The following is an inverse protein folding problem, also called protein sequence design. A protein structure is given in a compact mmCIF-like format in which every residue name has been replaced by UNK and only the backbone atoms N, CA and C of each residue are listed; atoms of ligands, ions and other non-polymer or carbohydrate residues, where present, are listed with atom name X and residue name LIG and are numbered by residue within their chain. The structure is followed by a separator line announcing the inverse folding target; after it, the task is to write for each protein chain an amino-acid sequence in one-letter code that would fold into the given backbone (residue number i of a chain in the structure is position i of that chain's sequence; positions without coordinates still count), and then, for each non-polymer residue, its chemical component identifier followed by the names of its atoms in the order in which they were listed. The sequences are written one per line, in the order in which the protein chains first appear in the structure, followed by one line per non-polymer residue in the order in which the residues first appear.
data_IF_287673862724
#
_entry.id   IF_287673862724
#
_cell.length_a   1.000
_cell.length_b   1.000
_cell.length_c   1.000
_cell.angle_alpha   90.00
_cell.angle_beta   90.00
_cell.angle_gamma   90.00
#
_symmetry.space_group_name_H-M   'P 1'
#
loop_
_entity.id
_entity.type
_entity.pdbx_description
1 polymer ?
#
# COMPACT_ATOMS: atom_id res chain seq x y z
N UNK A 1 30.23 -48.28 -19.63
CA UNK A 1 29.73 -47.11 -18.60
C UNK A 1 28.99 -46.32 -19.56
N UNK A 2 27.85 -45.99 -19.74
CA UNK A 2 27.03 -45.18 -20.92
C UNK A 2 27.56 -43.67 -20.34
N UNK A 3 28.25 -43.09 -20.73
CA UNK A 3 28.52 -41.19 -20.18
C UNK A 3 26.96 -40.62 -21.01
N UNK A 4 26.31 -41.65 -21.64
CA UNK A 4 24.91 -40.50 -21.72
C UNK A 4 24.01 -39.94 -20.81
N UNK A 5 24.01 -41.00 -19.41
CA UNK A 5 23.44 -40.47 -18.56
C UNK A 5 23.74 -39.47 -17.49
N UNK A 6 25.04 -39.33 -17.44
CA UNK A 6 25.73 -38.25 -16.60
C UNK A 6 25.61 -36.77 -17.31
N UNK A 7 25.13 -36.58 -18.68
CA UNK A 7 25.60 -35.56 -19.44
C UNK A 7 23.75 -35.07 -19.53
N UNK A 8 22.85 -35.56 -19.06
CA UNK A 8 21.36 -35.46 -19.14
C UNK A 8 21.29 -34.27 -17.61
N UNK A 9 21.70 -35.41 -17.05
CA UNK A 9 21.50 -34.98 -15.26
C UNK A 9 22.32 -33.16 -15.49
N UNK A 10 23.19 -33.25 -15.91
CA UNK A 10 24.48 -31.59 -16.41
C UNK A 10 23.57 -30.70 -16.85
N UNK A 11 22.89 -31.47 -18.41
CA UNK A 11 22.05 -30.12 -18.86
C UNK A 11 20.88 -29.99 -17.87
N UNK A 12 20.28 -31.04 -17.45
CA UNK A 12 18.86 -30.52 -16.60
C UNK A 12 18.88 -29.28 -15.79
N UNK A 13 20.53 -29.66 -14.78
CA UNK A 13 20.62 -28.23 -13.60
C UNK A 13 21.15 -26.95 -13.97
N UNK A 14 21.98 -27.24 -15.69
CA UNK A 14 21.90 -26.07 -16.42
C UNK A 14 21.11 -25.06 -16.36
N UNK A 15 19.76 -26.02 -16.85
CA UNK A 15 18.27 -25.22 -17.90
C UNK A 15 17.89 -24.72 -16.12
N UNK A 16 17.95 -25.44 -14.77
CA UNK A 16 17.59 -24.92 -13.66
C UNK A 16 18.01 -23.73 -12.51
N UNK A 17 18.87 -23.15 -12.98
CA UNK A 17 19.87 -22.21 -12.53
C UNK A 17 19.65 -21.00 -13.28
N UNK A 18 18.91 -20.88 -14.49
CA UNK A 18 19.26 -19.53 -15.37
C UNK A 18 17.19 -18.75 -15.57
N UNK A 19 16.24 -19.49 -14.63
CA UNK A 19 14.81 -19.02 -14.91
C UNK A 19 13.87 -18.34 -13.94
N UNK A 20 14.65 -17.49 -12.86
CA UNK A 20 14.00 -16.49 -12.02
C UNK A 20 14.65 -15.55 -12.09
N UNK A 21 14.48 -14.32 -12.21
CA UNK A 21 14.63 -13.13 -12.82
C UNK A 21 13.67 -12.17 -11.25
N UNK A 22 14.16 -12.57 -9.90
CA UNK A 22 13.54 -11.89 -8.64
C UNK A 22 13.75 -10.85 -9.00
N UNK A 23 12.22 -10.17 -9.11
CA UNK A 23 12.01 -8.57 -8.88
C UNK A 23 12.01 -9.00 -7.08
N UNK A 24 12.05 -7.73 -6.84
CA UNK A 24 11.16 -7.37 -5.65
C UNK A 24 9.83 -7.15 -5.68
N UNK A 25 9.26 -8.22 -5.19
CA UNK A 25 7.61 -7.68 -5.25
C UNK A 25 7.29 -7.48 -3.84
N UNK A 26 6.89 -5.93 -4.13
CA UNK A 26 6.71 -5.01 -3.06
C UNK A 26 5.06 -4.97 -2.78
N UNK A 27 4.52 -5.01 -1.77
CA UNK A 27 3.21 -5.02 -2.01
C UNK A 27 3.26 -3.36 -1.55
N UNK A 28 1.51 -3.12 -1.93
CA UNK A 28 1.40 -1.76 -1.64
C UNK A 28 0.78 -1.92 -0.32
N UNK A 29 0.75 -2.87 0.61
CA UNK A 29 0.39 -1.75 1.93
C UNK A 29 2.11 -2.24 2.68
N UNK A 30 3.21 -2.17 2.27
CA UNK A 30 4.58 -2.65 2.20
C UNK A 30 5.06 -0.93 2.44
N UNK A 31 4.26 -0.47 1.50
CA UNK A 31 4.03 1.51 1.87
C UNK A 31 3.06 1.57 2.42
N UNK A 32 3.42 2.19 3.94
CA UNK A 32 2.48 2.45 4.84
C UNK A 32 2.36 3.78 5.25
N UNK A 33 1.75 4.14 4.11
CA UNK A 33 2.21 6.04 4.15
C UNK A 33 0.89 6.30 3.34
N UNK A 34 0.06 7.44 3.98
CA UNK A 34 -0.97 7.76 3.39
C UNK A 34 -0.66 9.67 2.69
N UNK A 35 -0.46 10.02 1.48
CA UNK A 35 -0.16 11.36 0.87
C UNK A 35 -1.07 12.41 1.77
N UNK A 36 -0.84 13.06 2.22
CA UNK A 36 -1.84 14.46 2.02
C UNK A 36 -0.99 15.53 1.04
N UNK A 37 -2.81 16.21 0.47
CA UNK A 37 -2.20 16.94 -0.44
C UNK A 37 -2.93 18.50 0.12
N UNK A 38 -2.09 19.28 -0.05
CA UNK A 38 -2.48 20.55 0.14
C UNK A 38 -2.69 21.10 2.06
N UNK A 39 -2.24 20.22 2.46
CA UNK A 39 -2.13 20.08 4.04
C UNK A 39 -0.74 21.19 4.78
N UNK A 40 -0.56 21.61 5.51
CA UNK A 40 0.69 22.10 6.17
C UNK A 40 0.71 21.06 7.18
N UNK A 41 2.12 21.43 7.94
CA UNK A 41 2.93 20.71 9.15
C UNK A 41 2.08 20.76 10.45
N UNK A 42 1.56 22.18 10.30
CA UNK A 42 1.07 22.04 11.89
C UNK A 42 -0.57 21.45 11.62
N UNK A 43 -0.98 21.73 10.63
CA UNK A 43 -2.60 20.86 10.58
C UNK A 43 -2.32 19.28 11.02
N UNK A 44 -1.52 19.21 10.73
CA UNK A 44 -1.00 17.55 10.50
C UNK A 44 -0.32 16.90 11.50
N UNK A 45 -0.05 17.63 12.67
CA UNK A 45 1.05 17.04 13.81
C UNK A 45 0.32 16.40 14.90
N UNK A 46 -1.03 16.47 14.71
CA UNK A 46 -2.36 15.94 15.61
C UNK A 46 -2.98 15.59 14.99
N UNK A 47 -3.29 13.81 14.51
CA UNK A 47 -4.24 12.75 13.73
C UNK A 47 -4.27 11.61 14.64
N UNK A 48 -6.05 11.39 14.88
CA UNK A 48 -6.32 10.29 14.81
C UNK A 48 -6.89 9.55 14.19
N UNK A 49 -6.39 8.14 14.15
CA UNK A 49 -6.97 7.27 13.25
C UNK A 49 -7.69 6.03 13.52
N UNK A 50 -9.06 6.04 13.53
CA UNK A 50 -10.00 5.08 13.88
C UNK A 50 -10.08 4.09 12.46
N UNK A 51 -9.77 2.33 12.81
CA UNK A 51 -10.56 1.41 12.31
C UNK A 51 -11.76 0.57 12.48
N UNK A 52 -12.58 0.36 11.47
CA UNK A 52 -14.15 0.10 11.82
C UNK A 52 -14.36 -1.21 10.73
N UNK A 53 -15.02 -2.22 10.89
CA UNK A 53 -15.53 -3.56 10.12
C UNK A 53 -15.94 -2.94 8.52
N UNK A 54 -15.47 -3.53 7.95
CA UNK A 54 -16.29 -2.99 6.29
C UNK A 54 -17.22 -3.07 5.82
N UNK A 55 -17.81 -1.41 5.76
CA UNK A 55 -19.20 -1.60 5.54
C UNK A 55 -20.18 -1.49 6.49
N UNK A 56 -19.38 -1.56 7.63
CA UNK A 56 -20.41 -1.34 8.86
C UNK A 56 -21.12 -0.01 9.47
N UNK A 57 -20.85 0.98 8.29
CA UNK A 57 -21.09 2.29 8.43
C UNK A 57 -20.04 3.27 9.78
N UNK A 58 -19.11 2.78 10.20
CA UNK A 58 -18.33 3.34 11.20
C UNK A 58 -19.02 2.90 12.75
N UNK A 59 -19.52 1.70 12.16
CA UNK A 59 -20.56 1.13 13.94
C UNK A 59 -19.82 0.43 14.52
N UNK A 60 -18.77 -0.21 13.87
CA UNK A 60 -18.44 -1.32 14.96
C UNK A 60 -16.82 -0.94 14.72
N UNK A 61 -15.86 -0.53 15.38
CA UNK A 61 -14.60 -0.14 15.89
C UNK A 61 -13.65 -1.28 16.26
N UNK A 62 -12.63 -0.65 15.48
CA UNK A 62 -11.41 -2.34 15.46
C UNK A 62 -10.45 -2.08 16.38
N UNK A 63 -10.11 -1.13 16.07
CA UNK A 63 -8.60 -0.39 16.67
C UNK A 63 -8.66 1.12 16.37
N UNK A 64 -8.10 2.46 17.46
CA UNK A 64 -7.63 3.39 17.26
C UNK A 64 -5.94 3.54 17.17
N UNK A 65 -5.33 4.83 17.14
CA UNK A 65 -4.12 4.71 16.83
C UNK A 65 -3.75 6.45 16.38
N UNK A 66 -3.33 7.06 17.48
CA UNK A 66 -2.19 8.41 17.89
C UNK A 66 -1.08 8.61 16.58
N UNK A 67 -1.01 9.23 15.57
CA UNK A 67 0.13 9.27 14.89
C UNK A 67 -0.01 10.86 14.88
N UNK A 68 1.47 11.13 13.99
CA UNK A 68 1.74 12.96 13.51
C UNK A 68 2.31 12.07 11.53
N UNK A 69 2.10 13.67 11.32
CA UNK A 69 2.74 13.23 9.82
C UNK A 69 4.14 13.50 10.22
N UNK A 70 5.24 12.98 9.07
CA UNK A 70 6.62 12.88 8.61
C UNK A 70 6.41 13.83 7.16
N UNK A 71 7.21 14.44 6.94
CA UNK A 71 8.13 15.27 5.54
C UNK A 71 8.68 14.31 5.07
N UNK A 72 8.69 13.63 3.93
CA UNK A 72 9.26 13.19 2.96
C UNK A 72 9.86 14.44 1.89
N UNK A 73 11.25 14.56 2.09
CA UNK A 73 12.14 15.85 0.94
C UNK A 73 12.39 14.98 -0.17
N UNK A 74 11.85 14.33 -1.00
CA UNK A 74 12.36 13.78 -2.15
C UNK A 74 13.16 14.64 -2.55
N UNK A 75 14.86 14.39 -3.64
CA UNK A 75 15.38 15.47 -4.11
C UNK A 75 14.86 15.24 -5.56
N UNK A 76 14.56 16.55 -5.95
CA UNK A 76 14.39 17.24 -7.28
C UNK A 76 12.83 18.17 -6.87
N UNK A 77 12.93 18.89 -6.78
CA UNK A 77 11.36 20.11 -7.01
C UNK A 77 10.59 19.41 -6.51
N UNK A 78 10.64 20.16 -4.46
CA UNK A 78 9.94 20.73 -3.88
C UNK A 78 8.13 20.08 -3.51
N UNK A 79 7.84 19.47 -3.94
CA UNK A 79 6.51 19.13 -3.19
C UNK A 79 6.73 18.85 -1.79
N UNK A 80 6.33 19.28 -1.26
CA UNK A 80 6.32 18.95 0.19
C UNK A 80 5.42 17.52 0.74
N UNK A 81 5.59 16.27 0.60
CA UNK A 81 5.14 15.03 0.85
C UNK A 81 4.98 14.89 2.26
N UNK A 82 3.40 15.05 3.09
CA UNK A 82 3.35 14.73 4.34
C UNK A 82 3.11 13.59 4.12
N UNK A 83 3.30 12.43 4.97
CA UNK A 83 2.97 10.80 5.50
C UNK A 83 2.30 10.56 6.48
N UNK A 84 1.79 9.79 6.00
CA UNK A 84 0.93 9.17 7.88
C UNK A 84 1.56 8.01 7.95
N UNK A 85 2.22 7.28 8.71
CA UNK A 85 2.49 6.13 8.76
C UNK A 85 1.09 5.23 9.71
N UNK A 86 0.48 4.15 8.82
CA UNK A 86 -0.13 3.49 8.66
C UNK A 86 -0.10 1.94 8.30
N UNK A 87 -0.45 1.02 8.50
CA UNK A 87 -0.87 -0.27 7.99
C UNK A 87 -2.45 -0.23 7.97
N UNK A 88 -2.59 -0.61 6.29
CA UNK A 88 -3.96 -1.06 6.19
C UNK A 88 -3.97 -2.05 5.79
N UNK A 89 -5.26 -2.20 5.67
CA UNK A 89 -6.30 -3.26 5.44
C UNK A 89 -7.30 -3.45 4.77
N UNK A 90 -7.25 -3.86 3.16
CA UNK A 90 -8.75 -3.57 2.77
C UNK A 90 -9.94 -4.34 3.08
N UNK A 91 -10.39 -5.00 4.55
CA UNK A 91 -10.94 -5.34 5.36
C UNK A 91 -11.65 -4.12 6.17
N UNK A 92 -11.55 -3.29 6.34
CA UNK A 92 -11.19 -2.28 6.85
C UNK A 92 -11.52 -0.77 6.22
N UNK A 93 -12.64 -0.19 6.84
CA UNK A 93 -13.37 1.45 7.01
C UNK A 93 -12.04 2.25 7.95
N UNK A 94 -11.60 3.03 7.60
CA UNK A 94 -11.35 4.87 8.31
C UNK A 94 -11.68 5.90 8.39
N UNK A 95 -11.61 6.34 10.15
CA UNK A 95 -11.74 7.25 9.87
C UNK A 95 -10.45 8.32 10.24
N UNK A 96 -9.70 9.03 9.35
CA UNK A 96 -8.63 10.22 10.43
C UNK A 96 -9.52 11.20 10.38
N UNK A 97 -9.04 11.81 12.05
CA UNK A 97 -9.39 12.97 12.62
C UNK A 97 -8.32 14.26 12.53
N UNK A 98 -8.09 15.18 11.99
CA UNK A 98 -7.35 16.19 11.54
C UNK A 98 -7.41 17.26 13.23
N UNK A 99 -6.90 16.73 14.43
CA UNK A 99 -7.17 17.42 15.56
C UNK A 99 -6.99 19.18 15.82
N UNK A 100 -5.75 19.95 14.66
CA UNK A 100 -6.00 20.70 14.68
C UNK A 100 -6.85 22.03 13.65
N UNK A 101 -7.74 21.05 12.59
CA UNK A 101 -8.37 21.29 11.77
C UNK A 101 -9.81 20.96 11.95
N UNK A 102 -10.66 20.12 13.07
CA UNK A 102 -11.51 20.01 13.37
C UNK A 102 -12.12 19.18 12.27
N UNK A 103 -11.29 18.44 11.27
CA UNK A 103 -11.60 17.81 10.48
C UNK A 103 -11.69 16.22 9.96
N UNK A 104 -12.84 15.36 9.68
CA UNK A 104 -12.53 13.87 9.52
C UNK A 104 -12.70 13.54 8.22
N UNK A 105 -12.01 13.06 7.62
CA UNK A 105 -11.67 12.12 6.30
C UNK A 105 -12.42 10.47 6.77
N UNK A 106 -13.45 10.17 5.82
CA UNK A 106 -13.56 8.49 6.05
C UNK A 106 -12.55 7.88 4.58
N UNK A 107 -12.23 6.72 4.70
CA UNK A 107 -11.22 6.37 3.62
C UNK A 107 -12.36 4.54 3.72
N UNK A 108 -13.12 4.55 2.55
CA UNK A 108 -13.81 3.53 2.04
C UNK A 108 -13.77 2.50 0.68
N UNK A 109 -14.44 1.32 0.82
CA UNK A 109 -14.44 0.63 -0.22
C UNK A 109 -12.96 0.93 -0.85
N UNK A 110 -11.87 0.18 0.12
CA UNK A 110 -10.80 -0.03 -0.39
C UNK A 110 -10.70 -1.41 -0.86
N UNK A 111 -10.31 -1.58 -2.11
CA UNK A 111 -10.05 -2.09 -3.29
C UNK A 111 -8.74 -2.88 -3.76
N UNK A 112 -8.00 -4.10 -3.90
CA UNK A 112 -7.07 -4.28 -4.37
C UNK A 112 -7.06 -5.63 -5.08
N UNK A 113 -6.32 -5.44 -5.82
CA UNK A 113 -5.95 -6.32 -6.86
C UNK A 113 -4.63 -7.44 -6.61
N UNK A 114 -4.41 -8.69 -7.34
CA UNK A 114 -3.15 -9.86 -7.50
C UNK A 114 -2.28 -9.00 -8.51
N UNK A 115 -1.82 -8.84 -8.65
CA UNK A 115 -0.50 -8.26 -9.93
C UNK A 115 0.51 -9.81 -9.53
N UNK A 116 0.49 -10.57 -10.91
CA UNK A 116 1.65 -11.27 -11.06
C UNK A 116 3.29 -10.44 -11.11
N UNK A 117 4.20 -10.98 -10.39
CA UNK A 117 5.59 -9.69 -10.39
C UNK A 117 6.47 -10.95 -11.10
N UNK A 118 6.73 -12.08 -10.83
CA UNK A 118 7.58 -13.04 -11.09
C UNK A 118 6.54 -14.53 -11.88
N UNK A 119 7.30 -14.47 -12.91
CA UNK A 119 7.20 -15.92 -13.60
C UNK A 119 8.21 -16.55 -13.66
N UNK A 120 7.90 -18.15 -12.98
CA UNK A 120 9.34 -18.98 -13.27
C UNK A 120 8.58 -20.05 -13.78
N UNK A 121 9.44 -21.35 -13.85
CA UNK A 121 9.11 -22.44 -14.88
C UNK A 121 8.18 -23.22 -13.58
N UNK A 122 7.18 -23.36 -13.62
CA UNK A 122 5.81 -24.12 -12.52
C UNK A 122 5.48 -23.32 -11.49
N UNK A 123 6.37 -21.70 -10.91
CA UNK A 123 5.76 -20.88 -10.49
C UNK A 123 5.94 -20.14 -10.51
N UNK A 124 4.64 -19.04 -10.05
CA UNK A 124 4.10 -17.51 -9.80
C UNK A 124 4.01 -16.86 -8.95
N UNK A 125 4.59 -15.42 -8.50
CA UNK A 125 4.97 -14.86 -7.59
C UNK A 125 3.68 -13.74 -8.03
N UNK A 126 2.90 -13.11 -7.09
CA UNK A 126 1.96 -12.27 -6.97
C UNK A 126 2.13 -11.46 -5.85
N UNK A 127 1.52 -10.47 -6.04
CA UNK A 127 2.06 -8.94 -4.68
C UNK A 127 0.05 -8.73 -4.70
N UNK A 128 0.35 -8.38 -3.85
CA UNK A 128 -1.48 -7.61 -3.37
C UNK A 128 -0.98 -5.36 -3.78
N UNK A 129 -1.71 -5.13 -4.28
CA UNK A 129 -1.70 -3.55 -4.71
C UNK A 129 -3.19 -2.83 -4.78
N UNK A 130 -2.90 -1.82 -4.31
CA UNK A 130 -4.49 -1.30 -3.96
C UNK A 130 -4.50 -0.91 -5.45
N UNK A 131 -5.86 -0.32 -5.49
CA UNK A 131 -6.67 -0.63 -7.27
C UNK A 131 -7.09 0.66 -7.04
N UNK A 132 -8.17 0.80 -6.24
CA UNK A 132 -8.85 1.62 -5.87
C UNK A 132 -9.40 1.90 -4.42
N UNK A 133 -9.80 3.47 -4.10
CA UNK A 133 -10.45 3.31 -2.49
C UNK A 133 -11.51 4.63 -2.96
N UNK A 134 -12.09 5.16 -1.54
CA UNK A 134 -13.06 6.56 -1.83
C UNK A 134 -12.38 7.03 -0.63
N UNK A 135 -12.07 8.71 -0.75
CA UNK A 135 -12.27 9.58 0.36
C UNK A 135 -13.28 9.98 0.17
N UNK A 136 -13.89 10.12 1.22
CA UNK A 136 -15.73 11.50 1.65
C UNK A 136 -16.36 10.88 0.03
N UNK A 137 -16.46 10.16 0.06
CA UNK A 137 -17.12 9.20 -1.02
C UNK A 137 -16.75 9.43 -2.54
N UNK A 138 -16.02 10.28 -2.55
CA UNK A 138 -14.77 10.24 -4.18
C UNK A 138 -13.96 9.06 -4.13
N UNK A 139 -14.19 8.79 -5.29
CA UNK A 139 -13.10 7.74 -6.26
C UNK A 139 -11.95 7.94 -6.27
N UNK A 140 -11.22 7.47 -5.69
CA UNK A 140 -9.69 7.63 -6.23
C UNK A 140 -9.23 5.96 -7.11
N UNK A 141 -8.21 6.03 -8.13
CA UNK A 141 -7.86 4.79 -8.84
C UNK A 141 -6.49 4.71 -8.97
N UNK A 142 -5.99 4.96 -7.99
CA UNK A 142 -3.60 4.64 -7.45
C UNK A 142 -3.52 3.93 -7.12
N UNK A 143 -2.32 4.11 -6.81
CA UNK A 143 -1.51 2.85 -6.63
C UNK A 143 -1.10 3.37 -4.59
N UNK A 144 -1.32 4.18 -4.34
CA UNK A 144 -1.43 4.99 -3.13
C UNK A 144 -2.35 5.94 -2.63
N UNK A 145 -2.46 6.12 -1.33
CA UNK A 145 -3.29 6.41 -0.11
C UNK A 145 -3.38 8.21 -0.51
N UNK A 146 -4.20 9.02 -1.04
CA UNK A 146 -3.95 10.59 -1.07
C UNK A 146 -5.24 10.95 -0.17
N UNK A 147 -5.23 11.77 0.02
CA UNK A 147 -6.32 12.83 0.53
C UNK A 147 -5.90 14.30 0.43
N UNK A 148 -6.86 14.66 -0.42
CA UNK A 148 -6.92 15.70 -0.91
C UNK A 148 -7.53 17.22 0.32
N UNK A 149 -7.08 17.94 0.75
CA UNK A 149 -7.74 18.74 1.95
C UNK A 149 -9.09 19.49 1.02
N UNK A 150 -9.98 19.23 1.49
CA UNK A 150 -11.47 19.84 1.18
C UNK A 150 -11.45 21.28 1.70
N UNK A 151 -11.75 22.23 0.75
CA UNK A 151 -11.29 23.81 0.82
C UNK A 151 -13.09 24.58 0.99
#
# INVERSE_FOLDING_TARGET
MDIRFPLLLIIISILGYSCCTQKECASAFDSKEIQLDGFSLDETSDISICSYSKGSGFTKAIDSAFTKSRTYSGNIDDDLIITVPIVFNSEFDYKLFFHRLDLTYEITEISTISEKCNDCFLTSDNYIRLASYKVNGRLYEMSSFLIEKLY
#
